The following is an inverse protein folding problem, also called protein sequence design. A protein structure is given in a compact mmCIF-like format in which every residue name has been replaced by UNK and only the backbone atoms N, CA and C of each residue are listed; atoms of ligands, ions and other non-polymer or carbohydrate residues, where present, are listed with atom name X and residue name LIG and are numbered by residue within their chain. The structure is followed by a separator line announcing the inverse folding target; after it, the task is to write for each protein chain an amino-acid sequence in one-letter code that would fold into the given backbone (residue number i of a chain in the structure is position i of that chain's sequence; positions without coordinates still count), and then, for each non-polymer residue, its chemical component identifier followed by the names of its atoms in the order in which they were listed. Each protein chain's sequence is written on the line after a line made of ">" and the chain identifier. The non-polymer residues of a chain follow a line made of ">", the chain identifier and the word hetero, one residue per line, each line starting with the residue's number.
data_IF_233819863287
#
_entry.id   IF_233819863287
#
_cell.length_a   1.000
_cell.length_b   1.000
_cell.length_c   1.000
_cell.angle_alpha   90.00
_cell.angle_beta   90.00
_cell.angle_gamma   90.00
#
_symmetry.space_group_name_H-M   'P 1'
#
loop_
_entity.id
_entity.type
_entity.pdbx_description
1 polymer ?
#
# COMPACT_ATOMS: atom_id res chain seq x y z
N UNK A 1 -6.61 -16.08 5.53
CA UNK A 1 -7.86 -15.93 6.46
C UNK A 1 -6.57 -16.08 7.62
N UNK A 2 -6.27 -17.38 8.07
CA UNK A 2 -5.46 -17.83 9.28
C UNK A 2 -4.14 -17.03 9.71
N UNK A 3 -3.30 -17.14 8.81
CA UNK A 3 -1.85 -15.93 8.78
C UNK A 3 -2.28 -14.41 9.31
N UNK A 4 -2.94 -14.08 8.77
CA UNK A 4 -3.87 -12.39 9.03
C UNK A 4 -4.22 -12.53 10.32
N UNK A 5 -5.65 -13.35 11.42
CA UNK A 5 -5.40 -13.20 12.30
C UNK A 5 -4.61 -13.25 13.27
N UNK A 6 -3.54 -14.38 12.87
CA UNK A 6 -1.99 -14.87 13.92
C UNK A 6 -1.57 -13.42 13.47
N UNK A 7 -0.93 -13.03 12.59
CA UNK A 7 -0.57 -11.05 12.56
C UNK A 7 -1.30 -10.65 13.07
N UNK A 8 -2.72 -10.54 13.06
CA UNK A 8 -3.05 -9.34 13.82
C UNK A 8 -2.79 -9.54 15.40
N UNK A 9 -3.26 -10.60 16.19
CA UNK A 9 -3.28 -11.63 17.33
C UNK A 9 -1.90 -10.84 18.01
N UNK A 10 -0.57 -11.29 17.28
CA UNK A 10 0.49 -10.94 17.45
C UNK A 10 0.85 -9.33 17.47
N UNK A 11 0.41 -8.57 16.83
CA UNK A 11 0.83 -6.94 16.85
C UNK A 11 -0.01 -6.18 17.83
N UNK A 12 -1.58 -7.43 18.68
CA UNK A 12 -2.21 -6.58 19.29
C UNK A 12 -1.41 -6.68 20.45
N UNK A 13 -0.56 -8.35 20.53
CA UNK A 13 -0.12 -8.36 21.86
C UNK A 13 0.99 -8.14 21.90
N UNK A 14 1.88 -7.53 20.89
CA UNK A 14 3.11 -6.99 21.34
C UNK A 14 2.94 -5.30 21.25
N UNK A 15 1.99 -4.70 20.67
CA UNK A 15 1.22 -3.16 20.87
C UNK A 15 1.11 -3.25 22.42
N UNK A 16 0.39 -4.24 23.30
CA UNK A 16 -0.39 -3.92 24.80
C UNK A 16 0.69 -4.19 25.46
N UNK A 17 2.24 -5.19 25.17
CA UNK A 17 2.78 -5.28 26.12
C UNK A 17 4.17 -3.90 25.46
N UNK A 18 4.30 -3.34 24.89
CA UNK A 18 5.57 -2.23 24.01
C UNK A 18 5.52 -1.24 25.81
N UNK A 19 4.24 -0.77 26.21
CA UNK A 19 4.51 0.25 26.80
C UNK A 19 5.34 -0.47 28.17
N UNK A 20 4.43 -1.69 28.89
CA UNK A 20 5.07 -2.48 29.77
C UNK A 20 6.94 -2.56 30.10
N UNK A 21 7.35 -2.57 28.68
CA UNK A 21 8.80 -3.27 28.48
C UNK A 21 9.63 -1.82 28.17
N UNK A 22 9.00 -0.99 27.90
CA UNK A 22 9.59 0.67 27.64
C UNK A 22 9.41 1.25 29.15
N UNK A 23 8.63 0.73 29.68
CA UNK A 23 8.77 2.05 31.25
C UNK A 23 9.61 1.31 32.21
N UNK A 24 10.32 -0.03 31.10
CA UNK A 24 11.55 -0.71 32.44
C UNK A 24 12.94 0.03 31.82
N UNK A 25 12.87 0.33 30.85
CA UNK A 25 13.81 1.14 30.26
C UNK A 25 14.05 2.53 30.09
N UNK A 26 12.85 3.21 31.01
CA UNK A 26 12.65 4.82 30.89
C UNK A 26 13.30 5.21 32.47
N UNK A 27 14.05 5.85 32.77
CA UNK A 27 14.74 6.47 33.68
C UNK A 27 13.50 7.20 34.65
N UNK A 28 13.35 7.19 35.76
CA UNK A 28 12.03 7.83 36.65
C UNK A 28 12.02 9.53 36.54
N UNK A 29 13.14 9.81 36.06
CA UNK A 29 13.43 11.14 35.63
C UNK A 29 12.41 12.06 34.94
N UNK A 30 11.68 11.23 34.31
CA UNK A 30 10.40 12.37 33.38
C UNK A 30 9.80 12.87 33.83
N UNK A 31 9.75 14.46 33.39
CA UNK A 31 8.85 15.55 33.65
C UNK A 31 7.21 15.31 33.41
N UNK A 32 6.82 14.27 33.29
CA UNK A 32 5.64 13.71 32.26
C UNK A 32 5.35 12.65 33.47
N UNK A 33 4.15 12.17 33.95
CA UNK A 33 3.33 10.92 34.57
C UNK A 33 3.25 9.98 33.48
N UNK A 34 3.95 9.00 32.44
CA UNK A 34 3.82 8.31 31.97
C UNK A 34 2.91 6.87 32.72
N UNK A 35 1.24 7.15 32.49
CA UNK A 35 0.33 6.65 32.85
C UNK A 35 0.89 4.98 32.09
N UNK A 36 1.59 4.06 32.31
CA UNK A 36 1.31 3.06 31.50
C UNK A 36 0.41 2.07 31.78
N UNK A 37 -0.73 2.44 30.96
CA UNK A 37 -1.55 1.34 30.94
C UNK A 37 -2.19 0.13 29.81
N UNK A 38 -3.05 -0.47 29.79
CA UNK A 38 -3.41 -1.35 28.58
C UNK A 38 -5.05 -0.34 28.57
N UNK A 39 -4.95 0.27 27.02
CA UNK A 39 -5.61 1.14 26.56
C UNK A 39 -6.69 0.14 25.50
N UNK A 40 -7.65 -0.45 25.55
CA UNK A 40 -8.40 -1.43 24.97
C UNK A 40 -8.87 -0.48 23.30
N UNK A 41 -9.28 0.65 23.75
CA UNK A 41 -9.73 1.19 22.22
C UNK A 41 -8.82 1.72 21.16
N UNK A 42 -7.75 1.70 21.52
CA UNK A 42 -6.29 1.75 20.26
C UNK A 42 -6.13 0.25 20.02
N UNK A 43 -6.02 -0.69 21.02
CA UNK A 43 -5.82 -1.60 20.55
C UNK A 43 -7.24 -2.52 19.52
N UNK A 44 -8.53 -1.87 19.61
CA UNK A 44 -9.20 -2.19 18.81
C UNK A 44 -9.51 -1.96 16.98
N UNK A 45 -8.68 -0.43 17.57
CA UNK A 45 -8.85 -0.01 16.18
C UNK A 45 -7.28 -0.53 15.31
N UNK A 46 -6.37 -0.85 16.53
CA UNK A 46 -5.03 -1.38 15.45
C UNK A 46 -5.50 -2.90 15.08
N UNK A 47 -6.39 -3.55 15.78
CA UNK A 47 -7.10 -4.70 15.09
C UNK A 47 -7.92 -4.88 13.92
N UNK A 48 -9.05 -3.71 13.57
CA UNK A 48 -9.59 -3.52 12.77
C UNK A 48 -8.69 -2.93 11.65
N UNK A 49 -8.15 -1.98 11.87
CA UNK A 49 -6.97 -1.46 10.52
C UNK A 49 -6.05 -2.77 9.80
N UNK A 50 -5.59 -3.78 10.85
CA UNK A 50 -5.08 -4.88 10.47
C UNK A 50 -5.89 -6.09 9.63
N UNK A 51 -6.64 -5.98 10.43
CA UNK A 51 -7.76 -7.06 9.78
C UNK A 51 -8.28 -6.79 7.92
N UNK A 52 -8.63 -5.40 8.49
CA UNK A 52 -8.95 -4.55 7.00
C UNK A 52 -8.14 -4.66 5.93
N UNK A 53 -6.94 -4.14 5.64
CA UNK A 53 -5.50 -4.06 5.44
C UNK A 53 -5.46 -5.32 5.11
N UNK A 54 -5.54 -6.54 6.03
CA UNK A 54 -4.77 -8.02 5.67
C UNK A 54 -6.06 -8.40 4.41
N UNK A 55 -7.27 -8.18 4.90
CA UNK A 55 -8.36 -8.69 3.50
C UNK A 55 -8.58 -7.30 2.25
N UNK A 56 -7.89 -6.24 2.19
CA UNK A 56 -7.99 -5.45 0.87
C UNK A 56 -6.73 -5.83 0.47
N UNK A 57 -5.53 -6.15 1.05
CA UNK A 57 -4.20 -6.83 -0.11
C UNK A 57 -4.56 -8.16 -0.16
N UNK A 58 -5.22 -8.72 0.70
CA UNK A 58 -4.92 -10.48 0.25
C UNK A 58 -6.23 -11.11 -0.83
N UNK A 59 -7.26 -10.51 -0.72
CA UNK A 59 -8.21 -10.85 -1.55
C UNK A 59 -7.77 -10.46 -2.97
N UNK A 60 -7.60 -9.74 -3.41
CA UNK A 60 -6.95 -9.44 -5.05
C UNK A 60 -6.13 -10.60 -5.49
N UNK A 61 -4.84 -10.78 -5.00
CA UNK A 61 -4.28 -11.66 -5.32
C UNK A 61 -4.79 -13.22 -5.11
N UNK A 62 -5.88 -13.47 -4.26
CA UNK A 62 -6.80 -14.87 -3.92
C UNK A 62 -7.84 -14.61 -5.47
N UNK A 63 -8.56 -13.83 -5.64
CA UNK A 63 -9.16 -13.50 -6.48
C UNK A 63 -8.34 -14.08 -7.86
N UNK A 64 -6.85 -13.54 -8.11
CA UNK A 64 -6.43 -13.83 -9.72
C UNK A 64 -5.92 -15.94 -9.22
N UNK A 65 -5.46 -15.83 -7.92
CA UNK A 65 -4.71 -17.27 -7.90
C UNK A 65 -6.22 -18.31 -8.36
N UNK A 66 -7.63 -18.17 -7.79
CA UNK A 66 -8.68 -18.70 -7.85
C UNK A 66 -8.99 -18.88 -9.62
N UNK A 67 -9.01 -17.24 -10.18
CA UNK A 67 -9.09 -17.47 -11.73
C UNK A 67 -8.02 -17.94 -12.68
N UNK A 68 -7.10 -18.98 -11.96
CA UNK A 68 -6.09 -19.38 -12.96
C UNK A 68 -6.45 -20.95 -13.49
N UNK A 69 -7.00 -21.21 -14.57
CA UNK A 69 -7.22 -22.63 -14.47
C UNK A 69 -5.58 -23.55 -14.50
N UNK A 70 -5.84 -25.25 -13.47
CA UNK A 70 -4.67 -25.34 -13.89
C UNK A 70 -3.97 -26.02 -15.22
N UNK A 71 -4.91 -26.05 -16.25
CA UNK A 71 -4.48 -26.24 -17.27
C UNK A 71 -3.64 -24.91 -18.09
N UNK A 72 -3.69 -24.39 -17.30
CA UNK A 72 -2.64 -22.55 -18.01
C UNK A 72 -1.69 -22.60 -17.71
N UNK A 73 -1.23 -23.20 -16.47
CA UNK A 73 0.62 -23.39 -15.86
C UNK A 73 0.70 -23.94 -17.75
N UNK A 74 0.63 -24.89 -18.32
CA UNK A 74 1.21 -25.54 -19.27
C UNK A 74 0.76 -24.83 -20.59
N UNK A 75 0.14 -24.05 -20.50
CA UNK A 75 0.10 -22.83 -21.83
C UNK A 75 0.60 -21.47 -21.71
N UNK A 76 1.79 -21.19 -22.05
CA UNK A 76 2.34 -19.90 -21.74
C UNK A 76 1.28 -18.23 -21.74
N UNK A 77 0.10 -18.36 -22.21
CA UNK A 77 -1.29 -17.82 -22.71
C UNK A 77 -2.09 -17.41 -21.74
N UNK A 78 -2.41 -17.88 -21.00
CA UNK A 78 -3.74 -17.47 -20.16
C UNK A 78 -3.77 -16.49 -18.38
N UNK A 79 -3.32 -15.18 -19.23
CA UNK A 79 -3.98 -14.26 -18.15
C UNK A 79 -5.51 -14.05 -18.29
N UNK A 80 -6.23 -14.93 -18.08
CA UNK A 80 -7.57 -14.56 -17.34
C UNK A 80 -7.98 -13.69 -17.21
N UNK A 81 -8.63 -12.43 -17.70
CA UNK A 81 -9.34 -11.33 -17.64
C UNK A 81 -10.24 -11.85 -16.14
N UNK A 82 -9.91 -10.66 -15.11
CA UNK A 82 -10.50 -10.68 -13.74
C UNK A 82 -11.58 -10.43 -13.93
N UNK A 83 -12.69 -11.43 -14.09
CA UNK A 83 -13.77 -11.00 -14.66
C UNK A 83 -14.31 -10.42 -12.80
N UNK A 84 -15.38 -9.73 -13.04
CA UNK A 84 -16.18 -9.17 -11.53
C UNK A 84 -16.40 -10.30 -10.05
N UNK A 85 -15.36 -10.22 -9.41
CA UNK A 85 -15.47 -11.70 -8.72
C UNK A 85 -15.95 -11.10 -7.28
N UNK A 86 -16.55 -12.16 -6.23
CA UNK A 86 -17.16 -11.52 -4.84
C UNK A 86 -15.95 -11.29 -3.96
N UNK A 87 -14.50 -11.62 -4.39
CA UNK A 87 -13.28 -11.61 -3.85
C UNK A 87 -12.99 -10.00 -4.03
N UNK A 88 -13.10 -9.46 -5.11
CA UNK A 88 -12.25 -7.93 -5.84
C UNK A 88 -14.19 -6.83 -5.28
N UNK A 89 -14.79 -7.08 -4.86
CA UNK A 89 -16.06 -6.75 -4.39
C UNK A 89 -15.73 -6.48 -2.76
N UNK A 90 -15.28 -7.67 -2.39
CA UNK A 90 -14.90 -7.58 -0.82
C UNK A 90 -13.53 -6.76 -0.65
N UNK A 91 -12.61 -6.86 -1.22
CA UNK A 91 -11.54 -6.18 -1.36
C UNK A 91 -11.87 -4.93 -1.35
N UNK A 92 -12.77 -4.18 -2.42
CA UNK A 92 -12.98 -3.21 -2.38
C UNK A 92 -13.54 -2.55 -1.11
N UNK A 93 -14.62 -3.13 -0.72
CA UNK A 93 -15.54 -2.94 0.23
C UNK A 93 -14.32 -2.47 1.51
N UNK A 94 -13.21 -3.83 1.71
CA UNK A 94 -12.47 -3.84 2.58
C UNK A 94 -11.30 -2.36 3.06
N UNK A 95 -11.11 -1.97 1.57
CA UNK A 95 -10.36 -0.71 1.45
C UNK A 95 -11.24 0.49 1.77
N UNK A 96 -12.61 0.58 1.03
CA UNK A 96 -13.41 1.92 1.55
C UNK A 96 -13.79 1.83 3.36
N UNK A 97 -13.96 0.28 4.21
CA UNK A 97 -13.82 0.22 5.51
C UNK A 97 -12.59 0.85 6.01
N UNK A 98 -11.60 0.79 5.30
CA UNK A 98 -10.35 0.66 5.65
C UNK A 98 -9.89 2.46 5.91
N UNK A 99 -10.43 3.30 5.11
CA UNK A 99 -10.30 4.66 4.53
C UNK A 99 -11.68 5.12 5.35
N UNK A 100 -12.68 4.78 5.66
CA UNK A 100 -13.70 5.40 6.60
C UNK A 100 -12.89 5.08 8.02
N UNK A 101 -12.63 3.97 8.42
CA UNK A 101 -12.20 4.10 9.47
C UNK A 101 -10.91 4.95 10.17
N UNK A 102 -10.30 5.14 8.89
CA UNK A 102 -9.10 6.13 8.62
C UNK A 102 -10.02 7.90 9.52
N UNK A 103 -11.01 7.97 8.52
CA UNK A 103 -11.46 9.12 8.69
C UNK A 103 -12.30 9.54 10.14
N UNK A 104 -12.81 8.57 10.52
CA UNK A 104 -13.98 8.37 11.76
C UNK A 104 -12.50 8.39 12.72
N UNK A 105 -11.42 7.95 13.03
CA UNK A 105 -10.77 7.86 14.11
C UNK A 105 -9.64 9.08 14.30
N UNK A 106 -9.83 9.80 12.96
CA UNK A 106 -8.68 10.73 13.02
C UNK A 106 -8.99 12.23 13.70
N UNK A 107 -8.04 12.45 14.43
CA UNK A 107 -8.25 13.90 15.89
C UNK A 107 -9.42 14.94 14.60
N UNK A 108 -8.95 15.44 13.28
CA UNK A 108 -9.09 15.90 12.07
C UNK A 108 -9.70 15.27 10.97
N UNK A 109 -10.64 15.03 10.79
CA UNK A 109 -11.14 14.50 9.87
C UNK A 109 -10.73 14.82 8.51
N UNK A 110 -11.31 16.21 8.27
CA UNK A 110 -10.69 17.00 7.03
C UNK A 110 -8.88 16.58 6.69
N UNK A 111 -8.48 16.57 7.71
CA UNK A 111 -7.35 16.43 7.07
C UNK A 111 -6.55 14.58 6.62
N UNK A 112 -7.78 14.07 7.25
CA UNK A 112 -7.38 12.97 6.72
C UNK A 112 -7.86 12.50 5.62
N UNK A 113 -8.95 13.14 5.08
CA UNK A 113 -9.52 13.18 3.69
C UNK A 113 -8.52 13.83 2.72
N UNK A 114 -8.03 14.71 2.78
CA UNK A 114 -7.00 15.42 1.81
C UNK A 114 -5.70 14.90 2.15
N UNK A 115 -5.26 14.09 3.41
CA UNK A 115 -3.97 12.94 3.02
C UNK A 115 -4.72 11.76 2.01
N UNK A 116 -5.48 11.11 2.58
CA UNK A 116 -6.02 9.87 1.58
C UNK A 116 -6.51 10.95 0.20
N UNK A 117 -7.25 11.61 -0.02
CA UNK A 117 -7.31 12.13 -1.42
C UNK A 117 -6.03 12.48 -2.22
N UNK A 118 -4.64 12.93 -1.50
CA UNK A 118 -3.28 13.14 -1.67
C UNK A 118 -2.84 12.21 -2.10
N UNK A 119 -3.00 10.47 -1.41
CA UNK A 119 -2.30 9.88 -2.17
C UNK A 119 -3.20 9.44 -3.16
N UNK A 120 -4.06 9.30 -3.10
CA UNK A 120 -5.19 8.91 -4.44
C UNK A 120 -4.41 9.55 -5.61
N UNK A 121 -4.88 11.37 -5.65
CA UNK A 121 -4.40 11.36 -6.97
C UNK A 121 -2.87 11.17 -7.14
N UNK A 122 -2.15 11.12 -6.22
CA UNK A 122 -0.24 11.07 -6.53
C UNK A 122 -0.04 9.75 -7.31
N UNK A 123 -0.93 8.80 -6.76
CA UNK A 123 -0.89 7.38 -6.99
C UNK A 123 -1.72 7.03 -8.47
N UNK A 124 -2.36 7.75 -8.75
CA UNK A 124 -3.30 8.07 -10.23
C UNK A 124 -2.20 8.60 -11.11
N UNK A 125 -1.62 10.16 -10.82
CA UNK A 125 -0.57 10.09 -11.71
C UNK A 125 0.56 10.07 -11.90
N UNK A 126 1.33 8.66 -11.28
CA UNK A 126 2.09 7.90 -10.97
C UNK A 126 1.73 6.96 -12.23
N UNK A 127 0.20 6.59 -11.67
CA UNK A 127 -0.16 5.23 -12.72
C UNK A 127 -0.26 5.72 -14.37
N UNK A 128 -0.66 7.12 -14.26
CA UNK A 128 -0.90 8.04 -15.36
C UNK A 128 0.42 8.46 -16.30
N UNK A 129 1.54 8.34 -15.47
CA UNK A 129 2.65 8.80 -16.31
C UNK A 129 3.59 7.24 -16.77
N UNK A 130 3.39 6.37 -15.78
CA UNK A 130 3.85 5.27 -16.58
C UNK A 130 3.13 4.48 -17.32
N UNK A 131 1.71 5.13 -17.51
CA UNK A 131 0.63 4.32 -19.07
C UNK A 131 1.21 5.34 -20.00
N UNK A 132 1.55 6.59 -20.31
CA UNK A 132 2.01 7.84 -20.94
C UNK A 132 3.29 6.82 -21.47
N UNK A 133 4.62 6.88 -20.53
CA UNK A 133 6.20 6.59 -20.73
C UNK A 133 5.44 4.71 -21.47
N UNK A 134 4.92 4.15 -20.92
CA UNK A 134 4.89 3.33 -22.14
C UNK A 134 3.94 3.69 -23.67
N UNK A 135 3.19 4.27 -23.61
CA UNK A 135 2.53 4.59 -24.87
C UNK A 135 3.51 4.82 -26.02
N UNK A 136 4.32 6.04 -25.52
CA UNK A 136 5.10 6.96 -26.14
C UNK A 136 6.85 5.46 -26.31
N UNK A 137 6.68 4.59 -26.13
CA UNK A 137 7.63 4.01 -26.24
C UNK A 137 6.78 2.87 -27.35
N UNK A 138 5.75 2.84 -26.83
CA UNK A 138 5.33 2.59 -28.40
C UNK A 138 5.34 2.72 -29.62
N UNK A 139 5.21 3.83 -29.82
CA UNK A 139 5.37 4.39 -30.67
C UNK A 139 6.71 4.92 -31.10
N UNK A 140 7.92 5.13 -30.47
CA UNK A 140 8.70 5.29 -30.62
C UNK A 140 9.64 3.92 -31.46
N UNK A 141 9.00 3.18 -30.66
CA UNK A 141 9.50 1.28 -30.99
C UNK A 141 9.72 1.17 -32.78
N UNK A 142 9.05 2.13 -33.57
CA UNK A 142 8.37 1.83 -35.22
C UNK A 142 9.58 2.56 -35.44
N UNK A 143 10.30 3.88 -34.97
CA UNK A 143 11.83 4.13 -35.44
C UNK A 143 12.70 3.86 -34.63
N UNK A 144 13.22 3.00 -34.07
CA UNK A 144 13.68 2.21 -33.12
C UNK A 144 14.63 1.72 -34.28
N UNK A 145 15.94 1.17 -33.77
CA UNK A 145 16.57 -0.34 -34.53
C UNK A 145 17.47 -1.17 -33.24
N UNK A 146 17.87 -2.33 -33.65
CA UNK A 146 18.56 -2.67 -33.28
C UNK A 146 18.77 -2.73 -31.55
N UNK A 147 18.94 -2.71 -30.36
CA UNK A 147 18.62 -2.80 -28.99
C UNK A 147 17.79 -2.39 -28.49
N UNK A 148 17.92 -0.90 -29.17
CA UNK A 148 16.95 0.02 -28.48
C UNK A 148 15.36 -0.08 -28.62
N UNK A 149 15.16 -0.98 -30.01
CA UNK A 149 13.50 -1.23 -30.23
C UNK A 149 13.17 -2.24 -29.18
N UNK A 150 14.31 -3.45 -28.69
CA UNK A 150 14.04 -4.38 -27.86
C UNK A 150 13.61 -3.70 -26.51
N UNK A 151 14.51 -2.89 -26.28
CA UNK A 151 14.31 -2.34 -25.07
C UNK A 151 12.94 -1.17 -25.00
N UNK A 152 12.70 -0.50 -25.81
CA UNK A 152 11.20 -0.21 -26.37
C UNK A 152 9.78 -0.82 -26.09
N UNK A 153 10.30 -2.35 -26.70
CA UNK A 153 9.60 -3.16 -26.96
C UNK A 153 9.16 -3.97 -25.26
N UNK A 154 10.31 -4.12 -24.20
CA UNK A 154 9.90 -4.39 -23.04
C UNK A 154 9.10 -3.29 -22.38
N UNK A 155 9.27 -1.90 -22.79
CA UNK A 155 8.72 -0.92 -21.78
C UNK A 155 6.99 -0.71 -22.23
N UNK A 156 7.13 -0.48 -23.78
CA UNK A 156 6.01 -1.01 -24.19
C UNK A 156 4.77 -1.76 -24.04
N UNK A 157 5.44 -3.01 -23.31
CA UNK A 157 4.63 -4.76 -23.45
C UNK A 157 3.62 -4.34 -21.92
N UNK A 158 2.24 -5.22 -22.55
CA UNK A 158 1.15 -5.41 -21.69
C UNK A 158 1.36 -5.13 -19.71
N UNK A 159 2.46 -6.14 -19.92
CA UNK A 159 3.03 -6.98 -18.72
C UNK A 159 4.75 -5.91 -18.49
N UNK A 160 5.11 -4.52 -19.42
CA UNK A 160 6.00 -3.88 -18.41
C UNK A 160 5.89 -3.31 -17.34
N UNK A 161 7.75 -3.81 -16.52
CA UNK A 161 7.83 -3.62 -15.12
C UNK A 161 7.73 -1.95 -14.87
N UNK A 162 7.54 -1.37 -16.01
CA UNK A 162 7.77 -0.02 -16.29
C UNK A 162 6.36 0.63 -15.55
N UNK A 163 5.37 -0.26 -16.21
CA UNK A 163 3.86 0.37 -15.54
C UNK A 163 3.44 -0.20 -13.82
N UNK A 164 4.13 -1.54 -13.38
CA UNK A 164 3.83 -1.52 -11.94
C UNK A 164 5.05 -0.97 -11.13
N UNK A 165 6.29 -0.94 -11.77
CA UNK A 165 7.96 -0.26 -11.09
C UNK A 165 7.25 1.47 -10.71
N UNK A 166 6.68 2.01 -11.94
CA UNK A 166 6.90 3.87 -11.96
C UNK A 166 5.90 4.61 -10.38
N UNK A 167 5.04 3.27 -9.86
CA UNK A 167 4.13 4.04 -8.78
C UNK A 167 4.88 3.61 -7.44
N UNK A 168 5.65 2.51 -7.78
CA UNK A 168 6.65 2.06 -6.32
C UNK A 168 7.31 3.12 -6.22
N UNK A 169 8.25 3.21 -7.60
CA UNK A 169 9.51 3.67 -7.28
C UNK A 169 8.77 5.62 -6.72
N UNK A 170 8.08 5.93 -8.05
CA UNK A 170 7.58 7.31 -7.39
C UNK A 170 7.03 7.64 -5.82
N UNK A 171 6.52 6.57 -5.36
CA UNK A 171 6.01 6.65 -4.30
C UNK A 171 7.49 7.03 -2.91
N UNK A 172 8.13 5.45 -3.28
CA UNK A 172 9.48 5.48 -2.43
C UNK A 172 10.40 7.09 -2.51
N UNK A 173 10.36 7.57 -4.09
CA UNK A 173 11.04 8.86 -3.89
C UNK A 173 10.13 9.74 -3.53
N UNK A 174 9.02 9.98 -3.48
CA UNK A 174 8.42 11.50 -2.70
C UNK A 174 8.18 10.93 -1.50
N UNK A 175 8.14 9.49 -0.87
CA UNK A 175 8.67 9.97 0.59
C UNK A 175 10.15 10.46 1.41
N UNK A 176 10.80 10.04 0.50
CA UNK A 176 11.86 10.16 0.68
C UNK A 176 12.67 11.74 0.81
N UNK A 177 11.57 12.50 -0.61
CA UNK A 177 11.37 14.09 -0.42
C UNK A 177 10.60 14.74 0.57
N UNK A 178 9.44 14.21 0.90
CA UNK A 178 8.51 14.55 2.11
C UNK A 178 9.54 14.43 2.82
N UNK A 179 10.58 13.42 3.72
CA UNK A 179 11.00 13.65 4.90
C UNK A 179 12.28 14.58 4.78
N UNK A 180 13.09 14.63 4.21
CA UNK A 180 13.95 15.49 3.82
C UNK A 180 12.98 17.36 4.05
N UNK A 181 11.87 17.11 3.19
CA UNK A 181 11.35 18.63 3.48
C UNK A 181 10.88 19.22 4.71
N UNK A 182 10.38 18.21 5.08
CA UNK A 182 9.69 17.99 6.52
C UNK A 182 11.47 18.47 7.47
N UNK A 183 12.74 17.70 7.57
CA UNK A 183 13.23 17.48 8.09
C UNK A 183 14.65 19.26 7.75
N UNK A 184 14.75 20.05 6.36
CA UNK A 184 14.52 21.46 6.05
C UNK A 184 13.89 21.89 6.81
N UNK A 185 12.04 21.45 7.13
CA UNK A 185 12.02 23.00 7.69
C UNK A 185 11.86 23.44 9.07
N UNK A 186 12.25 22.06 9.60
CA UNK A 186 12.44 22.48 11.16
C UNK A 186 13.73 22.61 11.42
N UNK A 187 14.71 22.48 10.67
CA UNK A 187 16.58 23.07 10.54
C UNK A 187 16.14 24.68 10.69
N UNK A 188 15.14 25.13 10.21
CA UNK A 188 14.81 26.58 9.87
C UNK A 188 14.45 27.41 10.54
N UNK A 189 13.89 26.66 12.04
CA UNK A 189 12.75 27.10 12.59
C UNK A 189 14.06 27.71 13.60
#
# INVERSE_FOLDING_TARGET
>A
GVLALAGVLIGVALGAAAPFVLAGLIPDDLPVPALFAVYPEPLLRAAAFGLLSAAAFSLVPLARARATPPASLFRREASGAIGFSLEIVAAALSALALAALAVLTAPTPLAAVLMIGGVAVSFALLWGMGRLAASAAGRLRGRARGAMRIGLANLAGPRSAARTAAPAIGLGVGLLAAVVLIQSSLLRQ
#
